data_IF_339655836928
#
_entry.id   IF_339655836928
#
_cell.length_a   1.000
_cell.length_b   1.000
_cell.length_c   1.000
_cell.angle_alpha   90.00
_cell.angle_beta   90.00
_cell.angle_gamma   90.00
#
_symmetry.space_group_name_H-M   'P 1'
#
loop_
_entity.id
_entity.type
_entity.pdbx_description
1 polymer ?
#
# COMPACT_ATOMS: atom_id res chain seq x y z
N UNK A 1 -7.48 -33.88 36.78
CA UNK A 1 -8.70 -34.17 36.20
C UNK A 1 -9.26 -32.60 35.30
N UNK A 2 -9.37 -32.47 34.27
CA UNK A 2 -10.13 -31.61 33.12
C UNK A 2 -9.17 -31.19 32.26
N UNK A 3 -8.84 -32.11 31.01
CA UNK A 3 -9.00 -32.01 29.53
C UNK A 3 -10.24 -32.57 28.82
N UNK A 4 -9.74 -30.86 27.92
CA UNK A 4 -10.68 -30.40 26.58
C UNK A 4 -10.41 -29.09 26.22
N UNK A 5 -9.70 -28.60 25.40
CA UNK A 5 -9.92 -29.03 24.16
C UNK A 5 -11.16 -28.16 23.42
N UNK A 6 -10.09 -26.79 22.60
CA UNK A 6 -11.17 -26.28 21.69
C UNK A 6 -10.02 -25.54 20.34
N UNK A 7 -9.29 -26.70 19.91
CA UNK A 7 -8.96 -25.93 18.87
C UNK A 7 -9.82 -25.67 17.78
N UNK A 8 -9.59 -24.02 17.26
CA UNK A 8 -10.67 -24.18 16.36
C UNK A 8 -10.17 -22.48 15.94
N UNK A 9 -9.50 -22.56 14.74
CA UNK A 9 -9.22 -22.59 13.13
C UNK A 9 -8.08 -22.79 12.84
N UNK A 10 -7.38 -23.91 11.64
CA UNK A 10 -6.55 -24.09 11.01
C UNK A 10 -7.36 -24.03 9.61
N UNK A 11 -7.88 -23.07 9.15
CA UNK A 11 -8.28 -23.01 7.55
C UNK A 11 -6.91 -23.16 6.87
N UNK A 12 -6.39 -24.36 6.66
CA UNK A 12 -5.41 -24.52 5.80
C UNK A 12 -6.21 -24.36 4.17
N UNK A 13 -6.15 -23.03 3.80
CA UNK A 13 -6.47 -23.24 1.98
C UNK A 13 -5.16 -23.37 1.33
N UNK A 14 -5.23 -24.38 0.83
CA UNK A 14 -4.41 -25.36 -0.28
C UNK A 14 -5.36 -24.79 -1.33
N UNK A 15 -4.79 -23.35 -1.43
CA UNK A 15 -4.74 -22.75 -2.70
C UNK A 15 -3.19 -23.57 -3.81
N UNK A 16 -4.37 -23.93 -4.90
CA UNK A 16 -2.78 -24.34 -6.21
C UNK A 16 -2.31 -23.05 -6.28
N UNK A 17 -0.55 -23.80 -5.72
CA UNK A 17 0.64 -22.62 -6.08
C UNK A 17 0.83 -22.99 -7.21
N UNK A 18 -0.03 -22.37 -8.03
CA UNK A 18 0.53 -21.74 -9.52
C UNK A 18 1.37 -20.40 -8.97
N UNK A 19 2.49 -20.56 -8.84
CA UNK A 19 2.93 -19.25 -8.63
C UNK A 19 3.01 -18.47 -10.15
N UNK A 20 2.06 -17.43 -10.03
CA UNK A 20 2.10 -16.90 -10.40
C UNK A 20 3.04 -15.33 -10.43
N UNK A 21 4.08 -15.82 -11.13
CA UNK A 21 5.52 -14.78 -10.81
C UNK A 21 4.74 -13.24 -10.91
N UNK A 22 4.46 -12.95 -9.82
CA UNK A 22 4.37 -11.39 -9.87
C UNK A 22 5.14 -10.60 -10.91
N UNK A 23 4.75 -9.85 -11.96
CA UNK A 23 5.63 -8.88 -12.97
C UNK A 23 6.28 -8.27 -11.92
N UNK A 24 6.01 -7.49 -10.82
CA UNK A 24 7.26 -6.56 -10.08
C UNK A 24 8.74 -7.51 -10.38
N UNK A 25 8.96 -8.41 -10.49
CA UNK A 25 10.34 -9.32 -10.61
C UNK A 25 10.83 -8.62 -11.36
N UNK A 26 11.83 -8.53 -11.84
CA UNK A 26 13.08 -7.68 -12.20
C UNK A 26 13.06 -5.85 -12.39
N UNK A 27 12.02 -5.88 -12.04
CA UNK A 27 11.99 -4.20 -12.38
C UNK A 27 12.94 -3.38 -10.96
N UNK A 28 13.16 -2.02 -11.16
CA UNK A 28 13.79 -1.22 -10.53
C UNK A 28 13.42 0.04 -10.05
N UNK A 29 13.77 0.30 -8.32
CA UNK A 29 13.05 1.42 -8.13
C UNK A 29 13.49 2.25 -7.31
N UNK A 30 13.51 3.57 -7.36
CA UNK A 30 14.06 4.81 -6.57
C UNK A 30 13.39 4.77 -5.00
N UNK A 31 13.22 4.40 -3.88
CA UNK A 31 13.28 4.60 -3.28
C UNK A 31 13.22 5.96 -1.92
N UNK A 32 12.78 7.68 -2.10
CA UNK A 32 12.88 8.09 -0.94
C UNK A 32 12.55 8.19 0.11
N UNK A 33 13.06 7.47 1.10
CA UNK A 33 12.73 7.57 2.44
C UNK A 33 12.33 8.66 3.34
N UNK A 34 11.73 9.14 4.22
CA UNK A 34 11.40 10.63 4.69
C UNK A 34 11.08 10.00 6.53
N UNK A 35 11.99 9.52 7.04
CA UNK A 35 12.22 9.28 8.31
C UNK A 35 11.67 10.27 8.83
N UNK A 36 11.19 10.22 10.52
CA UNK A 36 10.79 11.17 10.95
C UNK A 36 9.24 10.79 12.03
N UNK A 37 8.67 11.85 12.63
CA UNK A 37 7.72 11.36 13.79
C UNK A 37 6.58 11.78 12.91
N UNK A 38 5.49 10.69 12.60
CA UNK A 38 4.42 10.95 11.55
C UNK A 38 3.08 11.52 12.77
N UNK A 39 2.41 12.39 11.69
CA UNK A 39 0.84 12.65 12.51
C UNK A 39 0.26 12.09 13.22
N UNK A 40 -0.17 12.00 14.19
CA UNK A 40 -0.82 10.96 15.09
C UNK A 40 -0.25 9.59 15.61
N UNK A 41 1.39 9.51 14.80
CA UNK A 41 2.17 8.44 15.95
C UNK A 41 3.17 8.64 17.37
N UNK A 42 3.01 7.89 17.74
CA UNK A 42 4.33 8.43 19.01
C UNK A 42 4.85 7.47 19.28
N UNK A 43 6.18 7.84 19.47
CA UNK A 43 7.78 7.28 19.67
C UNK A 43 7.26 6.49 21.45
N UNK A 44 7.80 5.34 21.74
CA UNK A 44 7.87 5.16 23.14
C UNK A 44 9.05 5.89 23.89
N UNK A 45 8.74 6.05 25.39
CA UNK A 45 9.25 6.96 26.10
C UNK A 45 10.72 6.72 26.09
N UNK A 46 11.23 5.48 25.65
CA UNK A 46 12.78 4.23 25.61
C UNK A 46 13.34 5.20 24.52
N UNK A 47 12.58 6.14 23.50
CA UNK A 47 13.50 7.27 23.05
C UNK A 47 13.24 8.05 23.28
N UNK A 48 13.28 9.24 24.15
CA UNK A 48 13.29 10.05 24.45
C UNK A 48 13.80 11.44 23.72
N UNK A 49 13.38 12.39 23.31
CA UNK A 49 13.14 13.28 22.51
C UNK A 49 13.43 12.64 20.74
N UNK A 50 12.91 11.86 20.65
CA UNK A 50 13.29 11.44 19.11
C UNK A 50 12.31 12.28 18.31
N UNK A 51 12.84 12.60 17.56
CA UNK A 51 12.15 13.39 15.93
C UNK A 51 10.95 14.58 16.98
N UNK A 52 11.17 15.08 17.99
CA UNK A 52 10.08 15.94 18.92
C UNK A 52 10.30 17.34 18.20
N UNK A 53 11.76 17.82 17.74
CA UNK A 53 12.10 19.10 16.73
C UNK A 53 11.22 19.26 15.64
N UNK A 54 10.53 18.06 15.25
CA UNK A 54 9.93 18.25 13.69
C UNK A 54 11.49 18.13 12.66
N UNK A 55 12.72 17.51 13.02
CA UNK A 55 13.33 17.65 11.74
C UNK A 55 12.98 15.77 11.47
N UNK A 56 13.43 15.75 9.73
CA UNK A 56 13.32 15.08 8.86
C UNK A 56 14.98 14.06 7.97
N UNK A 57 14.90 12.89 8.26
CA UNK A 57 15.48 12.74 7.29
C UNK A 57 15.34 11.61 5.91
N UNK A 58 15.76 12.49 5.28
CA UNK A 58 15.58 12.10 3.68
C UNK A 58 16.59 10.91 3.21
N UNK A 59 16.68 10.11 2.41
CA UNK A 59 17.64 9.14 2.20
C UNK A 59 16.81 8.59 0.61
N UNK A 60 17.90 8.35 -0.11
CA UNK A 60 17.28 7.74 -1.90
C UNK A 60 18.43 6.24 -1.47
N UNK A 61 16.94 5.50 -2.15
CA UNK A 61 17.61 3.89 -2.28
C UNK A 61 17.19 3.64 -3.47
N UNK A 62 18.35 2.84 -4.25
CA UNK A 62 18.06 2.06 -5.47
C UNK A 62 18.05 0.67 -5.40
N UNK A 63 16.56 0.13 -5.82
CA UNK A 63 16.73 -1.15 -5.29
C UNK A 63 16.18 -2.18 -6.65
N UNK A 64 16.40 -3.10 -7.00
CA UNK A 64 15.69 -4.48 -7.69
C UNK A 64 14.97 -5.19 -7.07
N UNK A 65 14.00 -5.82 -7.33
CA UNK A 65 13.25 -6.78 -7.13
C UNK A 65 13.00 -7.92 -8.09
N UNK A 66 14.15 -9.09 -7.19
CA UNK A 66 14.34 -9.83 -7.84
C UNK A 66 13.39 -11.46 -8.07
N UNK A 67 13.60 -12.34 -8.94
CA UNK A 67 13.08 -13.74 -8.40
C UNK A 67 13.55 -14.37 -7.61
N UNK A 68 14.80 -14.21 -7.09
CA UNK A 68 15.67 -15.54 -6.49
C UNK A 68 15.44 -15.15 -5.11
N UNK A 69 14.59 -16.41 -4.71
CA UNK A 69 14.34 -17.35 -3.37
C UNK A 69 14.91 -16.83 -2.16
N UNK A 70 14.59 -15.49 -1.62
CA UNK A 70 15.12 -15.06 -0.61
C UNK A 70 15.84 -16.46 0.67
N UNK A 71 17.25 -15.95 0.87
CA UNK A 71 17.92 -17.09 1.89
C UNK A 71 17.15 -16.79 3.23
N UNK A 72 17.31 -15.52 3.71
CA UNK A 72 16.82 -15.39 4.68
C UNK A 72 15.29 -15.02 5.22
N UNK A 73 14.51 -15.28 6.24
CA UNK A 73 13.24 -15.14 6.45
C UNK A 73 13.07 -14.58 7.66
N UNK A 74 11.20 -13.76 7.29
CA UNK A 74 11.00 -12.48 8.27
C UNK A 74 9.61 -12.36 8.38
N UNK A 75 9.13 -12.48 9.71
CA UNK A 75 7.70 -13.18 9.49
C UNK A 75 6.65 -12.16 9.42
N UNK A 76 7.13 -10.65 9.34
CA UNK A 76 6.28 -9.69 8.98
C UNK A 76 6.00 -9.65 7.66
N UNK A 77 7.24 -10.14 6.75
CA UNK A 77 6.63 -9.50 5.31
C UNK A 77 5.68 -11.17 4.48
N UNK A 78 6.34 -11.79 4.57
CA UNK A 78 5.52 -13.28 4.48
C UNK A 78 5.78 -14.21 4.87
N UNK A 79 5.34 -15.87 4.32
CA UNK A 79 5.71 -16.85 4.08
C UNK A 79 7.09 -17.42 3.59
N UNK A 80 8.04 -17.74 4.26
CA UNK A 80 9.70 -18.15 3.48
C UNK A 80 9.38 -18.33 2.34
N UNK A 81 8.66 -19.39 2.00
CA UNK A 81 8.19 -19.58 0.50
C UNK A 81 7.76 -18.55 -0.27
N UNK A 82 7.66 -17.92 -0.50
CA UNK A 82 7.19 -16.69 -1.26
C UNK A 82 8.00 -14.98 -0.63
N UNK A 83 8.91 -15.54 -0.29
CA UNK A 83 9.61 -14.04 0.22
C UNK A 83 11.23 -14.54 -1.09
N UNK A 84 11.36 -13.70 -1.74
CA UNK A 84 12.23 -13.06 -2.73
C UNK A 84 13.47 -12.10 -2.58
N UNK A 85 14.44 -12.29 -3.03
CA UNK A 85 15.43 -11.54 -2.86
C UNK A 85 15.34 -9.69 -3.23
N UNK A 86 16.12 -9.04 -2.28
CA UNK A 86 15.74 -7.79 -2.60
C UNK A 86 16.97 -6.89 -3.01
N UNK A 87 17.52 -6.48 -4.29
CA UNK A 87 19.21 -6.17 -4.07
C UNK A 87 18.76 -5.13 -3.95
N UNK A 88 20.15 -3.90 -3.41
CA UNK A 88 20.55 -2.47 -3.64
C UNK A 88 21.56 -2.30 -4.95
N UNK A 89 20.82 -1.61 -6.00
CA UNK A 89 21.90 -1.58 -7.17
C UNK A 89 22.30 -0.01 -7.16
N UNK A 90 21.89 0.63 -6.25
CA UNK A 90 22.50 2.14 -6.67
C UNK A 90 23.67 2.56 -5.38
N UNK A 91 24.19 3.47 -5.71
CA UNK A 91 25.17 4.03 -4.78
C UNK A 91 24.82 4.04 -3.29
N UNK A 92 25.69 4.75 -2.28
CA UNK A 92 25.82 4.79 -0.45
C UNK A 92 24.52 6.10 -0.58
N UNK A 93 23.42 5.90 0.20
CA UNK A 93 22.76 7.35 0.16
C UNK A 93 23.17 8.60 0.44
N UNK A 94 23.43 9.51 0.75
CA UNK A 94 24.14 10.83 0.99
C UNK A 94 22.84 12.37 1.59
N UNK A 95 23.50 12.18 2.56
CA UNK A 95 22.56 13.01 3.34
C UNK A 95 23.30 14.32 4.24
N UNK A 96 23.14 15.45 4.32
CA UNK A 96 23.63 16.19 4.99
C UNK A 96 23.26 16.65 6.54
N UNK A 97 24.05 15.93 7.47
CA UNK A 97 23.63 16.24 9.23
C UNK A 97 24.84 17.51 9.24
N UNK A 98 24.49 18.01 10.64
CA UNK A 98 25.50 18.80 11.15
C UNK A 98 26.84 18.93 11.18
N UNK A 99 27.37 17.51 11.16
CA UNK A 99 28.77 17.44 10.89
C UNK A 99 29.39 17.09 9.47
N UNK A 100 28.31 17.79 8.72
CA UNK A 100 28.74 17.66 6.88
C UNK A 100 27.95 16.66 6.60
N UNK A 101 28.57 16.06 5.15
CA UNK A 101 28.24 15.27 4.82
C UNK A 101 28.04 13.66 4.65
N UNK A 102 27.21 13.24 4.71
CA UNK A 102 27.22 11.91 5.90
C UNK A 102 26.30 10.58 4.55
N UNK A 103 27.12 9.41 4.44
CA UNK A 103 26.85 7.99 3.69
C UNK A 103 26.28 7.22 4.57
N UNK A 104 25.18 6.39 4.22
CA UNK A 104 24.46 5.60 4.28
C UNK A 104 24.47 4.39 3.48
N UNK A 105 24.52 3.25 4.71
CA UNK A 105 24.92 2.11 2.97
C UNK A 105 23.60 0.91 3.56
N UNK A 106 22.91 0.46 2.93
CA UNK A 106 22.06 -0.54 2.60
C UNK A 106 22.31 -1.57 2.46
N UNK A 107 21.85 -3.11 3.16
CA UNK A 107 22.24 -3.93 2.43
C UNK A 107 20.61 -5.13 1.08
N UNK A 108 21.40 -6.14 0.69
CA UNK A 108 20.14 -6.87 0.27
C UNK A 108 19.15 -7.45 1.74
N UNK A 109 17.86 -7.22 1.12
CA UNK A 109 16.64 -7.31 2.49
C UNK A 109 16.04 -8.80 1.09
N UNK A 110 14.34 -8.87 1.64
CA UNK A 110 13.93 -9.63 0.77
C UNK A 110 12.14 -8.95 0.49
N UNK A 111 11.78 -9.51 -0.78
CA UNK A 111 9.94 -9.09 -0.59
C UNK A 111 8.72 -10.03 -1.17
N UNK A 112 8.30 -9.28 -0.49
CA UNK A 112 6.70 -10.58 -0.57
C UNK A 112 5.70 -9.43 -1.02
N UNK A 113 4.30 -10.00 -1.96
CA UNK A 113 3.42 -9.27 -1.88
C UNK A 113 2.62 -10.35 -1.28
N UNK A 114 1.42 -9.64 -0.52
CA UNK A 114 0.42 -10.47 0.45
C UNK A 114 -0.81 -9.81 -0.15
N UNK A 115 -1.90 -11.08 -0.86
CA UNK A 115 -2.96 -10.63 -1.56
C UNK A 115 -3.89 -10.12 -0.14
N UNK A 116 -4.34 -8.69 -0.11
CA UNK A 116 -5.16 -8.75 0.59
C UNK A 116 -6.74 -9.29 1.05
N UNK A 117 -7.14 -9.17 2.09
CA UNK A 117 -8.35 -10.35 2.19
C UNK A 117 -9.53 -9.09 2.65
N UNK A 118 -8.98 -7.64 3.39
CA UNK A 118 -9.90 -6.69 3.23
C UNK A 118 -9.48 -5.61 3.19
N UNK A 119 -9.78 -4.26 3.28
CA UNK A 119 -9.24 -2.68 3.16
C UNK A 119 -8.63 -2.57 4.44
N UNK A 120 -7.35 -2.13 3.77
CA UNK A 120 -6.16 -1.75 4.41
C UNK A 120 -6.25 0.25 4.27
N UNK A 121 -6.04 0.68 5.69
CA UNK A 121 -5.99 2.59 5.48
C UNK A 121 -4.73 2.51 4.95
N UNK A 122 -4.87 3.79 4.02
CA UNK A 122 -3.31 4.80 3.83
C UNK A 122 -3.14 6.01 4.63
N UNK A 123 -1.92 6.55 4.00
CA UNK A 123 -1.97 7.75 5.01
C UNK A 123 -2.67 8.60 5.32
N UNK A 124 -3.44 8.95 4.52
CA UNK A 124 -4.53 10.04 4.56
C UNK A 124 -5.56 9.18 5.85
N UNK A 125 -5.65 8.13 5.56
CA UNK A 125 -6.70 7.50 6.70
C UNK A 125 -8.16 6.57 6.09
N UNK A 126 -8.28 6.65 4.76
CA UNK A 126 -9.00 6.39 3.59
C UNK A 126 -9.04 4.97 3.78
N UNK A 127 -9.66 4.14 3.56
CA UNK A 127 -9.99 2.55 3.19
C UNK A 127 -9.74 2.24 2.31
N UNK A 128 -8.34 1.49 1.45
CA UNK A 128 -8.22 1.07 -0.12
C UNK A 128 -8.31 -0.49 0.44
N UNK A 129 -7.92 -1.02 -1.34
CA UNK A 129 -8.15 -2.45 -1.32
C UNK A 129 -7.01 -2.82 -1.95
N UNK A 130 -5.59 -2.56 -2.02
CA UNK A 130 -4.72 -2.98 -3.20
C UNK A 130 -5.33 -3.97 -3.37
N UNK A 131 -4.53 -4.42 -5.09
CA UNK A 131 -4.10 -5.89 -5.70
C UNK A 131 -3.59 -6.45 -5.18
N UNK A 132 -2.26 -6.04 -4.22
CA UNK A 132 -1.23 -6.67 -3.35
C UNK A 132 -0.80 -5.77 -2.18
N UNK A 133 -0.62 -6.21 -1.43
CA UNK A 133 0.21 -5.85 -0.29
C UNK A 133 1.93 -5.86 -0.57
N UNK A 134 2.88 -4.96 -0.97
CA UNK A 134 4.04 -5.42 -1.17
C UNK A 134 4.80 -5.04 0.34
N UNK A 135 5.43 -5.97 0.72
CA UNK A 135 6.04 -6.14 1.98
C UNK A 135 7.59 -5.88 1.55
N UNK A 136 8.64 -5.08 1.98
CA UNK A 136 9.84 -5.60 2.25
C UNK A 136 10.82 -5.28 2.85
N UNK A 137 12.22 -5.52 3.39
CA UNK A 137 12.74 -5.00 4.17
C UNK A 137 14.13 -4.42 3.70
N UNK A 138 15.10 -4.04 4.07
CA UNK A 138 16.37 -3.14 4.07
C UNK A 138 16.63 -3.48 5.64
N UNK A 139 18.58 -3.84 5.49
CA UNK A 139 19.28 -3.33 6.67
C UNK A 139 20.10 -2.47 6.93
N UNK A 140 20.05 -1.85 7.43
CA UNK A 140 20.79 -0.49 7.52
C UNK A 140 22.03 -0.63 8.85
N UNK A 141 23.15 -1.50 7.95
CA UNK A 141 24.15 -2.00 9.06
C UNK A 141 24.92 -0.06 9.96
N UNK A 142 24.91 0.57 9.01
CA UNK A 142 25.34 2.02 9.63
C UNK A 142 24.53 2.78 10.59
N UNK A 143 23.68 2.94 10.35
CA UNK A 143 22.83 4.04 10.67
C UNK A 143 22.86 5.25 10.16
N UNK A 144 22.13 6.17 10.98
CA UNK A 144 22.48 7.59 10.44
C UNK A 144 21.20 8.26 11.05
N UNK A 145 21.88 9.49 11.19
CA UNK A 145 21.42 10.75 12.34
C UNK A 145 21.06 11.94 12.02
N UNK A 146 20.16 12.60 12.02
CA UNK A 146 20.16 14.07 11.75
C UNK A 146 19.29 14.81 13.22
N UNK A 147 20.05 15.37 13.70
CA UNK A 147 19.64 16.08 14.96
C UNK A 147 18.74 15.07 16.30
N UNK A 148 17.74 14.72 16.14
CA UNK A 148 17.15 14.01 17.08
C UNK A 148 16.12 13.51 16.29
N UNK A 149 16.52 12.89 15.00
CA UNK A 149 16.04 11.82 14.13
C UNK A 149 17.16 10.67 14.49
N UNK A 150 17.42 9.50 14.46
CA UNK A 150 17.77 8.51 13.96
C UNK A 150 18.00 7.25 13.38
N UNK A 151 18.05 6.79 12.70
CA UNK A 151 18.12 5.03 12.24
C UNK A 151 19.20 4.57 12.83
N UNK A 152 19.16 3.55 13.73
CA UNK A 152 20.46 2.95 14.89
C UNK A 152 20.93 2.24 13.76
N UNK A 153 22.19 1.88 14.28
CA UNK A 153 23.17 1.08 13.10
C UNK A 153 22.49 -0.72 13.17
N UNK A 154 23.05 -1.34 12.48
CA UNK A 154 22.20 -2.35 12.86
C UNK A 154 20.90 -2.90 12.66
N UNK A 155 20.11 -1.42 12.05
CA UNK A 155 19.11 -1.85 12.01
C UNK A 155 18.21 -1.98 11.02
N UNK A 156 16.86 -3.08 11.24
CA UNK A 156 16.20 -3.43 9.83
C UNK A 156 14.91 -2.98 9.93
N UNK A 157 14.90 -1.78 8.49
CA UNK A 157 13.38 -0.78 8.33
C UNK A 157 12.82 -2.31 7.53
N UNK A 158 11.80 -2.29 7.64
CA UNK A 158 10.39 -2.50 6.99
C UNK A 158 9.25 -1.63 6.61
N UNK A 159 9.14 -2.14 4.64
CA UNK A 159 7.99 -1.23 4.12
C UNK A 159 7.10 -2.07 3.57
N UNK A 160 6.08 -1.18 3.52
CA UNK A 160 5.08 -2.08 3.53
C UNK A 160 4.02 -0.51 2.69
N UNK A 161 3.82 -0.85 1.32
CA UNK A 161 2.82 -0.33 0.20
C UNK A 161 2.04 -0.86 -0.41
N UNK A 162 0.92 -0.08 -1.10
CA UNK A 162 0.07 -1.20 -2.23
C UNK A 162 0.46 -1.21 -3.45
N UNK A 163 0.33 -2.53 -4.16
CA UNK A 163 0.96 -2.56 -5.74
C UNK A 163 -0.11 -3.15 -6.22
N UNK A 164 0.22 -3.12 -7.47
CA UNK A 164 -0.62 -3.66 -8.99
C UNK A 164 -0.06 -4.31 -9.86
N UNK A 165 0.48 -5.66 -10.14
CA UNK A 165 1.33 -6.63 -10.24
C UNK A 165 0.57 -7.37 -11.59
N UNK A 166 -0.62 -6.96 -11.72
CA UNK A 166 -1.67 -7.43 -13.12
C UNK A 166 -1.87 -6.36 -13.66
N UNK A 167 -1.16 -5.69 -14.92
CA UNK A 167 -1.55 -4.51 -16.13
C UNK A 167 -2.84 -4.88 -16.34
N UNK A 168 -2.97 -6.02 -16.84
CA UNK A 168 -4.75 -6.34 -17.43
C UNK A 168 -5.61 -6.12 -16.66
N UNK A 169 -5.22 -6.49 -15.62
CA UNK A 169 -6.66 -6.65 -14.83
C UNK A 169 -6.79 -5.31 -14.50
N UNK A 170 -5.68 -4.07 -14.04
CA UNK A 170 -6.16 -2.82 -13.61
C UNK A 170 -6.55 -2.48 -14.72
N UNK A 171 -5.96 -2.28 -16.32
CA UNK A 171 -6.81 -2.00 -17.51
C UNK A 171 -8.14 -2.33 -17.64
N UNK A 172 -8.78 -3.55 -16.85
CA UNK A 172 -10.24 -4.25 -17.03
C UNK A 172 -11.10 -3.39 -16.11
N UNK A 173 -10.30 -2.89 -14.59
CA UNK A 173 -11.17 -2.39 -13.77
C UNK A 173 -11.43 -0.67 -14.40
N UNK A 174 -10.12 -0.34 -14.85
CA UNK A 174 -10.30 1.38 -15.32
C UNK A 174 -11.34 1.30 -16.85
N UNK A 175 -11.76 0.65 -17.84
CA UNK A 175 -12.62 0.38 -18.67
C UNK A 175 -13.91 0.47 -17.95
N UNK A 176 -14.26 -0.95 -17.02
CA UNK A 176 -15.81 -0.96 -15.94
C UNK A 176 -15.72 0.58 -15.47
N UNK A 177 -15.07 1.16 -14.98
CA UNK A 177 -15.01 2.58 -14.13
C UNK A 177 -15.56 3.83 -14.49
N UNK A 178 -14.77 3.68 -16.13
CA UNK A 178 -14.90 4.59 -16.89
C UNK A 178 -16.39 4.53 -17.98
N UNK A 179 -16.98 3.11 -18.21
CA UNK A 179 -18.38 2.76 -18.35
C UNK A 179 -19.05 3.26 -16.72
N UNK A 180 -19.24 2.97 -15.96
CA UNK A 180 -20.19 3.59 -14.96
C UNK A 180 -20.03 5.02 -14.76
N UNK A 181 -18.92 5.71 -15.00
CA UNK A 181 -18.89 7.01 -15.14
C UNK A 181 -20.08 7.57 -16.13
N UNK A 182 -20.09 7.03 -17.37
CA UNK A 182 -20.70 7.47 -18.58
C UNK A 182 -22.44 6.77 -18.34
N UNK A 183 -22.63 5.78 -17.80
CA UNK A 183 -24.10 5.45 -17.50
C UNK A 183 -24.28 6.23 -16.35
N UNK A 184 -23.39 6.66 -15.04
CA UNK A 184 -24.30 7.65 -14.06
C UNK A 184 -24.66 9.24 -14.51
N UNK A 185 -23.90 9.63 -15.89
CA UNK A 185 -23.99 10.81 -16.60
C UNK A 185 -25.15 10.77 -17.23
N UNK A 186 -25.66 9.48 -17.95
CA UNK A 186 -26.66 9.68 -18.85
C UNK A 186 -27.79 9.61 -18.05
N UNK A 187 -27.58 8.65 -17.10
CA UNK A 187 -28.74 8.65 -15.95
C UNK A 187 -28.88 10.11 -15.04
N UNK A 188 -28.28 10.72 -14.65
CA UNK A 188 -28.54 11.99 -14.46
C UNK A 188 -28.83 13.17 -15.45
N UNK A 189 -28.64 13.25 -17.07
CA UNK A 189 -29.57 13.84 -18.23
C UNK A 189 -30.59 13.10 -18.18
N UNK A 190 -31.00 11.75 -18.01
CA UNK A 190 -32.37 11.52 -18.42
C UNK A 190 -33.42 11.65 -17.40
N UNK A 191 -33.00 11.91 -15.86
CA UNK A 191 -33.50 12.38 -15.02
C UNK A 191 -33.77 13.95 -15.05
N UNK A 192 -32.38 14.43 -15.45
CA UNK A 192 -33.35 16.41 -15.72
C UNK A 192 -34.22 16.45 -16.92
N UNK A 193 -34.19 15.41 -18.01
CA UNK A 193 -35.00 15.71 -19.16
C UNK A 193 -36.74 15.15 -18.59
N UNK A 194 -37.03 14.14 -17.86
CA UNK A 194 -37.88 13.80 -17.45
C UNK A 194 -38.15 14.95 -16.64
N UNK A 195 -37.60 15.37 -15.50
CA UNK A 195 -38.36 16.53 -15.33
C UNK A 195 -38.79 17.65 -15.66
N UNK A 196 -38.13 18.20 -16.63
CA UNK A 196 -38.47 19.52 -17.54
C UNK A 196 -39.93 18.54 -18.48
N UNK A 197 -39.94 17.49 -18.72
CA UNK A 197 -41.31 17.15 -19.58
C UNK A 197 -42.14 16.94 -18.23
N UNK A 198 -41.92 16.66 -17.13
CA UNK A 198 -42.92 16.58 -15.78
C UNK A 198 -43.95 17.96 -15.48
N UNK A 199 -43.45 19.10 -16.23
CA UNK A 199 -44.25 20.25 -15.63
C UNK A 199 -45.47 20.72 -16.31
N UNK A 200 -45.40 19.73 -17.44
CA UNK A 200 -46.75 19.89 -18.12
C UNK A 200 -47.85 18.46 -18.23
N UNK A 201 -47.75 17.48 -17.53
CA UNK A 201 -48.34 15.94 -17.64
C UNK A 201 -49.06 15.81 -16.87
N UNK A 202 -50.01 15.15 -16.91
CA UNK A 202 -51.60 14.82 -16.07
C UNK A 202 -51.00 13.55 -15.09
N UNK A 203 -51.80 13.72 -13.71
CA UNK A 203 -52.02 12.90 -12.81
C UNK A 203 -51.46 11.23 -12.95
N UNK A 204 -51.56 10.95 -14.09
CA UNK A 204 -51.85 9.63 -14.43
C UNK A 204 -50.15 9.02 -15.14
N UNK A 205 -49.69 10.65 -15.58
CA UNK A 205 -48.52 10.24 -16.23
C UNK A 205 -47.47 10.63 -15.21
N UNK A 206 -47.44 11.24 -14.32
CA UNK A 206 -46.85 11.47 -13.09
C UNK A 206 -46.42 10.37 -12.19
N UNK A 207 -47.60 9.46 -12.34
CA UNK A 207 -47.57 7.98 -11.22
C UNK A 207 -46.37 7.15 -11.94
N UNK A 208 -46.55 7.26 -13.50
CA UNK A 208 -45.10 6.44 -14.21
C UNK A 208 -44.09 6.60 -13.99
N UNK A 209 -44.01 8.16 -14.37
CA UNK A 209 -42.63 8.80 -14.62
C UNK A 209 -42.37 9.22 -12.64
N UNK A 210 -43.10 9.34 -11.92
CA UNK A 210 -42.47 8.76 -9.99
C UNK A 210 -42.03 7.30 -10.41
N UNK A 211 -43.18 6.15 -10.64
CA UNK A 211 -41.82 4.34 -10.96
C UNK A 211 -40.67 4.42 -11.40
N UNK A 212 -40.49 5.33 -12.56
CA UNK A 212 -39.40 5.29 -13.50
C UNK A 212 -38.11 5.91 -12.26
N UNK A 213 -38.28 7.49 -11.88
CA UNK A 213 -37.88 7.98 -11.10
C UNK A 213 -37.51 6.91 -10.29
N UNK A 214 -38.03 6.28 -9.21
CA UNK A 214 -37.56 5.30 -8.16
C UNK A 214 -36.67 4.52 -8.48
N UNK A 215 -36.91 3.63 -9.83
CA UNK A 215 -35.90 2.84 -10.21
C UNK A 215 -34.86 3.42 -10.67
N UNK A 216 -34.94 4.70 -11.48
CA UNK A 216 -33.36 5.20 -11.68
C UNK A 216 -32.50 5.70 -10.96
N UNK A 217 -33.30 6.27 -9.57
CA UNK A 217 -32.68 6.35 -8.19
C UNK A 217 -31.84 4.96 -7.96
N UNK A 218 -32.83 3.85 -8.02
CA UNK A 218 -32.23 2.50 -7.38
C UNK A 218 -30.29 2.05 -8.39
N UNK A 219 -30.97 2.34 -9.68
CA UNK A 219 -29.78 1.99 -10.69
C UNK A 219 -28.68 2.72 -10.12
N UNK A 220 -28.78 4.86 -10.10
CA UNK A 220 -28.15 5.43 -9.73
C UNK A 220 -27.10 5.06 -8.72
N UNK A 221 -27.81 4.92 -7.39
CA UNK A 221 -27.20 3.79 -5.98
C UNK A 221 -26.39 2.92 -6.57
N UNK A 222 -26.96 1.87 -7.03
CA UNK A 222 -26.17 0.80 -7.51
C UNK A 222 -25.13 1.20 -8.36
N UNK A 223 -24.84 2.10 -8.91
CA UNK A 223 -23.74 2.31 -9.61
C UNK A 223 -22.56 3.12 -9.36
N UNK A 224 -23.51 4.20 -8.18
CA UNK A 224 -22.49 4.89 -7.20
C UNK A 224 -21.82 3.55 -5.99
N UNK A 225 -22.22 2.45 -5.69
CA UNK A 225 -21.55 1.67 -4.85
C UNK A 225 -20.23 0.90 -5.81
N UNK A 226 -20.92 0.79 -7.31
CA UNK A 226 -20.00 -0.07 -7.52
C UNK A 226 -18.83 0.77 -8.06
N UNK A 227 -18.97 2.24 -8.27
CA UNK A 227 -17.84 3.53 -8.45
C UNK A 227 -16.76 3.39 -7.29
N UNK A 228 -17.56 3.82 -6.20
CA UNK A 228 -17.46 4.00 -5.06
C UNK A 228 -15.92 2.75 -4.54
N UNK A 229 -16.50 1.55 -4.65
CA UNK A 229 -15.54 0.12 -5.27
C UNK A 229 -14.56 -0.24 -5.98
N UNK A 230 -14.56 -0.01 -6.94
CA UNK A 230 -13.65 0.64 -7.95
C UNK A 230 -12.46 1.80 -7.72
N UNK A 231 -12.94 2.63 -7.09
CA UNK A 231 -12.08 4.18 -6.63
C UNK A 231 -11.38 3.44 -5.00
N UNK A 232 -11.79 2.47 -4.31
CA UNK A 232 -10.71 1.82 -3.25
C UNK A 232 -10.12 0.49 -3.77
N UNK A 233 -10.41 -0.14 -4.84
CA UNK A 233 -9.29 -1.33 -5.93
C UNK A 233 -8.53 -0.50 -6.61
N UNK A 234 -8.93 0.71 -7.25
CA UNK A 234 -8.28 0.82 -8.26
C UNK A 234 -6.39 2.00 -7.86
N UNK A 235 -5.63 1.76 -8.72
CA UNK A 235 -3.96 2.44 -8.34
C UNK A 235 -4.69 3.84 -8.26
N UNK A 236 -3.83 4.71 -6.85
CA UNK A 236 -4.12 5.83 -6.47
C UNK A 236 -4.10 6.67 -7.65
N UNK A 237 -4.16 7.66 -7.86
CA UNK A 237 -3.59 8.80 -8.15
C UNK A 237 -1.86 9.12 -8.15
N UNK A 238 -1.38 9.44 -9.54
CA UNK A 238 0.15 9.54 -9.11
C UNK A 238 0.90 8.05 -8.82
N UNK A 239 0.28 7.08 -8.75
CA UNK A 239 1.02 5.73 -8.53
C UNK A 239 2.12 5.67 -9.40
N UNK A 240 3.29 5.39 -9.19
CA UNK A 240 4.33 5.17 -9.54
C UNK A 240 4.32 3.88 -10.91
N UNK A 241 4.75 4.01 -11.71
CA UNK A 241 4.21 2.95 -13.35
C UNK A 241 5.83 2.65 -13.76
N UNK A 242 6.20 1.09 -13.66
CA UNK A 242 7.23 0.87 -14.40
C UNK A 242 6.95 0.31 -16.10
N UNK A 243 7.69 0.39 -16.76
CA UNK A 243 7.92 -0.22 -18.59
C UNK A 243 6.84 -1.48 -18.61
N UNK A 244 6.89 -2.22 -17.73
CA UNK A 244 6.08 -3.48 -17.65
C UNK A 244 4.46 -3.51 -17.21
N UNK A 245 4.28 -2.38 -16.79
CA UNK A 245 2.88 -1.82 -16.50
C UNK A 245 2.25 -2.07 -14.89
N UNK A 246 3.44 -2.49 -13.65
CA UNK A 246 3.63 -2.70 -12.62
C UNK A 246 3.46 -1.26 -11.91
N UNK A 247 2.27 -0.83 -11.01
CA UNK A 247 1.93 -0.13 -10.21
C UNK A 247 2.43 0.01 -9.05
N UNK A 248 3.15 0.84 -8.42
CA UNK A 248 3.23 0.79 -6.84
C UNK A 248 2.66 2.66 -6.08
N UNK A 249 1.85 1.86 -5.14
CA UNK A 249 1.32 3.10 -4.39
C UNK A 249 2.50 4.42 -4.21
N UNK A 250 1.85 5.42 -4.43
CA UNK A 250 3.01 6.99 -4.77
C UNK A 250 3.76 6.45 -2.94
N UNK A 251 3.21 6.39 -1.94
CA UNK A 251 3.73 6.21 -1.10
C UNK A 251 3.13 5.46 0.06
N UNK A 252 4.20 4.66 0.43
CA UNK A 252 4.53 3.44 1.75
C UNK A 252 5.01 4.22 2.96
N UNK A 253 4.33 3.02 4.45
CA UNK A 253 5.32 3.35 5.25
C UNK A 253 6.18 2.50 5.40
N UNK A 254 7.12 3.32 6.77
CA UNK A 254 8.56 2.99 7.27
C UNK A 254 8.37 2.32 8.99
N UNK A 255 8.40 1.51 8.66
CA UNK A 255 8.62 0.74 10.46
C UNK A 255 9.53 -0.23 10.69
N UNK A 256 10.53 0.05 11.66
CA UNK A 256 12.03 -0.84 12.44
C UNK A 256 10.84 -1.83 14.04
N UNK A 257 11.34 -2.53 14.27
CA UNK A 257 11.28 -3.33 15.21
C UNK A 257 12.00 -2.85 16.63
N UNK A 258 10.64 -2.41 17.59
CA UNK A 258 10.94 -1.39 18.50
C UNK A 258 11.89 -2.43 19.79
N UNK A 259 11.98 -3.99 19.51
CA UNK A 259 12.30 -4.26 21.15
C UNK A 259 13.24 -5.43 20.52
N UNK A 260 14.35 -6.11 21.39
CA UNK A 260 15.12 -7.21 21.25
C UNK A 260 14.71 -8.57 21.20
N UNK A 261 13.35 -8.36 21.45
CA UNK A 261 12.44 -9.92 22.23
C UNK A 261 12.42 -10.31 21.14
N UNK A 262 12.51 -11.98 20.70
CA UNK A 262 12.44 -12.55 19.93
C UNK A 262 11.41 -12.43 19.15
N UNK A 263 10.62 -12.72 17.90
CA UNK A 263 9.80 -12.59 17.13
C UNK A 263 8.38 -13.86 18.14
N UNK A 264 8.80 -14.38 18.32
CA UNK A 264 7.79 -15.70 19.02
C UNK A 264 7.41 -15.38 20.06
N UNK A 265 7.61 -14.13 20.81
CA UNK A 265 7.45 -13.93 21.85
C UNK A 265 6.06 -12.95 22.19
N UNK A 266 5.16 -12.99 22.64
CA UNK A 266 4.06 -11.58 22.42
C UNK A 266 5.23 -10.07 23.35
N UNK A 267 4.88 -9.26 22.64
CA UNK A 267 5.57 -7.98 23.17
C UNK A 267 6.44 -7.56 22.01
N UNK A 268 6.44 -7.94 20.50
CA UNK A 268 7.43 -7.28 19.92
C UNK A 268 6.72 -5.89 19.25
N UNK A 269 7.32 -5.25 19.42
CA UNK A 269 6.49 -3.61 19.69
C UNK A 269 7.15 -3.20 17.40
N UNK A 270 6.21 -2.70 17.03
CA UNK A 270 6.36 -2.17 15.92
C UNK A 270 6.64 -0.22 15.64
N UNK A 271 7.51 0.24 15.45
CA UNK A 271 7.65 1.57 15.85
C UNK A 271 7.64 2.46 13.88
N UNK A 272 6.45 2.99 13.79
CA UNK A 272 6.49 4.12 12.93
C UNK A 272 7.56 4.56 12.51
N UNK A 273 8.84 4.62 11.40
CA UNK A 273 9.84 4.82 11.40
C UNK A 273 9.39 6.59 10.83
N UNK A 274 8.96 6.02 9.71
CA UNK A 274 8.40 7.29 9.04
C UNK A 274 7.71 7.09 7.13
N UNK A 275 8.01 7.57 6.64
CA UNK A 275 7.09 7.04 5.18
C UNK A 275 8.13 6.92 4.37
N UNK A 276 8.08 6.62 2.60
CA UNK A 276 8.73 6.48 1.57
C UNK A 276 7.84 6.57 0.43
N UNK A 277 8.10 7.56 -0.80
CA UNK A 277 7.71 7.65 -1.85
C UNK A 277 8.59 6.12 -3.22
N UNK A 278 7.84 6.35 -3.92
CA UNK A 278 8.65 5.60 -5.16
C UNK A 278 8.71 6.54 -6.24
N UNK A 279 9.59 5.79 -6.85
CA UNK A 279 9.30 6.32 -8.54
C UNK A 279 10.50 4.80 -9.31
N UNK A 280 9.89 4.36 -10.57
CA UNK A 280 10.36 3.09 -11.47
C UNK A 280 12.06 3.98 -12.27
N UNK A 281 12.60 3.29 -12.01
CA UNK A 281 13.81 3.85 -12.77
C UNK A 281 13.66 3.39 -14.27
N UNK A 282 13.05 2.38 -14.52
CA UNK A 282 13.14 1.94 -16.34
C UNK A 282 11.48 2.18 -16.33
N UNK A 283 11.43 3.42 -16.79
CA UNK A 283 9.88 4.06 -17.63
C UNK A 283 9.41 3.13 -18.71
#
# INVERSE_FOLDING_TARGET
IFTKALLLFANIHTASSLQTTSLLTNTQWKLNLDVGLQPGTWMPKRFPGWAESGARLGLDIEVQFTSKPSSQRETLIGPKEQTFELDVIGDSSVFVSEKGQETVDFTTGGWCIQRPTGDIRNAAGSLVKPEGLLRFWLDCPNGAKRRDVEIFPNTRIFFTTGVWDDPSLVEEQQQQYTEILKQMETMADNTRDLRRESEDKNVFQNLFSFRKLVQDSKEYDDLYAKKERYEKEMPPIGASLSSNGVKIAPTGSLVIKGNSVPDWLPGSEYLILGTFSTTALDP
#
